data_IF_799272276976
#
_entry.id   IF_799272276976
#
_cell.length_a   1.000
_cell.length_b   1.000
_cell.length_c   1.000
_cell.angle_alpha   90.00
_cell.angle_beta   90.00
_cell.angle_gamma   90.00
#
_symmetry.space_group_name_H-M   'P 1'
#
loop_
_entity.id
_entity.type
_entity.pdbx_description
1 polymer ?
#
# COMPACT_ATOMS: atom_id res chain seq x y z
N UNK A 1 -17.05 9.78 27.40
CA UNK A 1 -17.00 11.30 26.50
C UNK A 1 -17.44 12.27 27.12
N UNK A 2 -17.36 13.65 27.48
CA UNK A 2 -17.21 14.45 27.78
C UNK A 2 -18.69 15.62 26.53
N UNK A 3 -19.47 15.88 27.24
CA UNK A 3 -20.45 17.07 25.57
C UNK A 3 -19.08 17.64 24.76
N UNK A 4 -18.16 18.50 25.41
CA UNK A 4 -17.19 19.20 25.09
C UNK A 4 -16.53 18.14 23.64
N UNK A 5 -15.97 17.34 23.94
CA UNK A 5 -15.44 16.04 22.90
C UNK A 5 -16.05 15.37 22.21
N UNK A 6 -17.35 15.34 21.98
CA UNK A 6 -18.48 14.90 21.75
C UNK A 6 -19.00 15.91 20.20
N UNK A 7 -18.86 17.22 20.86
CA UNK A 7 -18.98 18.54 19.67
C UNK A 7 -18.12 19.03 18.60
N UNK A 8 -16.93 18.38 19.49
CA UNK A 8 -15.38 18.44 18.56
C UNK A 8 -15.50 17.48 17.27
N UNK A 9 -15.82 16.63 17.50
CA UNK A 9 -15.60 14.85 16.77
C UNK A 9 -15.97 15.65 15.15
N UNK A 10 -15.20 15.39 14.58
CA UNK A 10 -15.11 15.77 13.45
C UNK A 10 -15.04 14.53 12.20
N UNK A 11 -14.62 13.51 12.72
CA UNK A 11 -14.39 12.37 11.85
C UNK A 11 -14.48 11.38 12.77
N UNK A 12 -15.32 9.95 12.08
CA UNK A 12 -15.84 9.16 12.72
C UNK A 12 -15.66 7.28 11.97
N UNK A 13 -14.77 6.82 12.89
CA UNK A 13 -14.42 5.46 11.62
C UNK A 13 -15.13 4.57 12.24
N UNK A 14 -15.81 3.41 11.99
CA UNK A 14 -16.17 2.49 12.55
C UNK A 14 -16.41 1.14 11.36
N UNK A 15 -14.82 0.95 11.15
CA UNK A 15 -15.01 -0.58 9.69
C UNK A 15 -15.01 -1.72 10.25
N UNK A 16 -15.83 -2.56 9.92
CA UNK A 16 -16.34 -3.82 10.35
C UNK A 16 -17.27 -4.20 11.49
N UNK A 17 -17.83 -3.17 11.52
CA UNK A 17 -18.99 -2.96 12.63
C UNK A 17 -20.63 -3.80 11.76
N UNK A 18 -21.16 -4.59 12.57
CA UNK A 18 -22.63 -4.77 12.74
C UNK A 18 -23.36 -4.05 13.25
N UNK A 19 -24.16 -3.19 12.49
CA UNK A 19 -24.95 -2.08 13.12
C UNK A 19 -26.40 -2.67 13.71
N UNK A 20 -26.70 -2.06 14.98
CA UNK A 20 -27.92 -2.54 15.02
C UNK A 20 -29.03 -1.19 14.98
N UNK A 21 -30.42 -1.54 14.88
CA UNK A 21 -31.16 -0.90 13.96
C UNK A 21 -31.51 0.50 14.63
N UNK A 22 -31.69 1.80 14.24
CA UNK A 22 -31.44 3.16 14.83
C UNK A 22 -30.37 3.34 15.37
N UNK A 23 -29.34 3.26 15.15
CA UNK A 23 -28.17 3.41 15.72
C UNK A 23 -27.62 4.85 15.41
N UNK A 24 -28.22 4.94 13.79
CA UNK A 24 -27.66 6.19 13.53
C UNK A 24 -28.00 7.75 13.76
N UNK A 25 -30.01 7.62 14.25
CA UNK A 25 -30.44 8.44 14.83
C UNK A 25 -29.90 8.58 15.88
N UNK A 26 -29.21 8.00 16.63
CA UNK A 26 -28.72 7.83 18.13
C UNK A 26 -27.24 9.06 17.91
N UNK A 27 -26.21 8.43 17.25
CA UNK A 27 -25.00 8.77 16.90
C UNK A 27 -24.82 10.27 16.23
N UNK A 28 -25.97 10.84 15.57
CA UNK A 28 -26.14 11.76 14.71
C UNK A 28 -26.11 12.55 15.52
N UNK A 29 -27.26 12.40 17.28
CA UNK A 29 -27.56 13.28 17.97
C UNK A 29 -26.27 13.47 18.92
N UNK A 30 -25.89 12.56 19.19
CA UNK A 30 -24.52 12.49 20.37
C UNK A 30 -23.08 13.57 19.52
N UNK A 31 -23.17 13.52 17.96
CA UNK A 31 -22.36 14.16 17.58
C UNK A 31 -22.13 14.99 16.20
N UNK A 32 -23.29 16.02 16.11
CA UNK A 32 -23.87 16.92 15.34
C UNK A 32 -22.97 17.65 14.55
N UNK A 33 -21.60 17.23 14.99
CA UNK A 33 -20.40 18.40 14.24
C UNK A 33 -20.03 17.17 13.17
N UNK A 34 -20.43 16.38 13.02
CA UNK A 34 -19.93 14.80 12.51
C UNK A 34 -19.39 15.13 10.78
N UNK A 35 -18.44 15.78 10.28
CA UNK A 35 -18.38 16.37 8.58
C UNK A 35 -17.88 14.42 7.70
N UNK A 36 -17.07 13.72 8.35
CA UNK A 36 -16.68 12.62 7.79
C UNK A 36 -17.25 11.42 8.39
N UNK A 37 -17.65 10.34 8.13
CA UNK A 37 -17.75 8.93 8.08
C UNK A 37 -17.41 7.75 7.50
N UNK A 38 -16.46 6.65 8.09
CA UNK A 38 -16.05 5.84 8.12
C UNK A 38 -16.86 4.51 8.37
N UNK A 39 -17.54 4.07 7.23
CA UNK A 39 -18.61 2.74 7.50
C UNK A 39 -18.10 1.70 6.40
N UNK A 40 -16.79 1.47 6.24
CA UNK A 40 -16.29 0.89 5.47
C UNK A 40 -16.63 -0.81 6.00
N UNK A 41 -16.69 -1.92 5.21
CA UNK A 41 -17.18 -3.19 5.42
C UNK A 41 -18.24 -3.08 5.81
N UNK A 42 -18.61 -2.54 6.19
CA UNK A 42 -20.58 -2.65 7.18
C UNK A 42 -21.10 -3.48 6.28
N UNK A 43 -22.25 -4.47 7.18
CA UNK A 43 -23.17 -5.17 6.38
C UNK A 43 -24.35 -5.24 6.57
N UNK A 44 -25.04 -4.33 5.13
CA UNK A 44 -26.18 -3.79 5.20
C UNK A 44 -27.42 -5.05 5.66
N UNK A 45 -28.76 -4.75 5.81
CA UNK A 45 -29.41 -5.61 5.75
C UNK A 45 -30.97 -5.08 6.33
N UNK A 46 -32.14 -5.64 6.88
CA UNK A 46 -33.20 -4.73 7.40
C UNK A 46 -33.15 -3.96 8.31
N UNK A 47 -32.12 -4.20 9.37
CA UNK A 47 -31.78 -2.94 10.63
C UNK A 47 -30.50 -2.02 10.13
N UNK A 48 -30.50 -2.63 8.76
CA UNK A 48 -29.14 -0.89 8.91
C UNK A 48 -29.29 -0.84 7.30
N UNK A 49 -30.02 0.05 7.18
CA UNK A 49 -30.25 0.62 5.18
C UNK A 49 -29.73 1.90 5.45
N UNK A 50 -29.24 2.02 4.48
CA UNK A 50 -28.31 3.13 3.50
C UNK A 50 -29.06 4.13 3.81
N UNK A 51 -30.19 4.00 3.88
CA UNK A 51 -31.03 5.21 3.38
C UNK A 51 -31.54 6.03 4.36
N UNK A 52 -31.39 5.05 6.06
CA UNK A 52 -32.20 5.88 6.95
C UNK A 52 -30.65 6.54 7.30
N UNK A 53 -29.59 6.13 7.36
CA UNK A 53 -27.86 6.48 7.56
C UNK A 53 -28.31 7.95 6.69
N UNK A 54 -28.44 7.46 5.57
CA UNK A 54 -27.72 9.47 4.89
C UNK A 54 -29.39 10.49 5.33
N UNK A 55 -29.82 9.45 5.81
CA UNK A 55 -31.26 10.75 6.14
C UNK A 55 -30.51 11.33 7.61
N UNK A 56 -30.10 10.30 8.60
CA UNK A 56 -29.51 10.61 9.96
C UNK A 56 -28.19 12.08 9.82
N UNK A 57 -27.65 11.79 8.51
CA UNK A 57 -26.12 12.17 8.56
C UNK A 57 -25.89 13.05 7.10
N UNK A 58 -27.02 13.66 7.26
CA UNK A 58 -27.59 14.33 5.64
C UNK A 58 -26.54 15.89 5.27
N UNK A 59 -25.65 16.07 6.61
CA UNK A 59 -24.92 17.13 6.56
C UNK A 59 -23.06 16.55 6.46
N UNK A 60 -22.74 15.64 6.06
CA UNK A 60 -21.44 15.12 5.62
C UNK A 60 -20.98 15.01 4.44
N UNK A 61 -19.70 15.68 4.21
CA UNK A 61 -18.82 15.88 3.72
C UNK A 61 -17.84 15.16 2.97
N UNK A 62 -17.89 14.07 3.34
CA UNK A 62 -17.16 12.81 3.11
C UNK A 62 -17.68 11.46 4.12
N UNK A 63 -18.09 10.50 2.89
CA UNK A 63 -18.08 9.31 3.18
C UNK A 63 -17.57 7.84 2.73
N UNK A 64 -17.23 7.18 3.62
CA UNK A 64 -16.83 6.03 3.22
C UNK A 64 -17.55 4.65 3.09
N UNK A 65 -18.04 3.83 2.26
CA UNK A 65 -18.82 2.33 2.20
C UNK A 65 -18.01 1.46 1.35
N UNK A 66 -16.74 1.98 1.42
CA UNK A 66 -15.93 0.90 0.57
C UNK A 66 -16.25 -0.73 1.54
N UNK A 67 -15.94 -1.67 0.86
CA UNK A 67 -16.33 -3.32 1.24
C UNK A 67 -17.56 -3.31 1.89
N UNK A 68 -18.35 -2.36 0.92
CA UNK A 68 -20.15 -2.84 1.76
C UNK A 68 -20.45 -3.72 1.70
N UNK A 69 -21.01 -5.23 2.86
CA UNK A 69 -21.96 -6.33 2.31
C UNK A 69 -23.05 -5.79 2.53
N UNK A 70 -23.72 -6.55 1.24
CA UNK A 70 -25.10 -6.77 0.93
C UNK A 70 -26.17 -5.41 1.14
N UNK A 71 -25.25 -4.48 0.39
CA UNK A 71 -25.52 -2.99 0.30
C UNK A 71 -26.73 -3.54 -2.02
N UNK A 72 -27.87 -3.07 -1.40
CA UNK A 72 -28.58 -3.14 -2.77
C UNK A 72 -28.78 -2.06 -3.91
N UNK A 73 -28.52 -0.93 -3.16
CA UNK A 73 -28.44 0.05 -4.43
C UNK A 73 -27.62 1.34 -3.09
N UNK A 74 -27.74 2.46 -3.33
CA UNK A 74 -27.15 3.98 -3.17
C UNK A 74 -28.62 4.80 -3.07
N UNK A 75 -29.41 4.00 -2.82
CA UNK A 75 -31.25 4.26 -2.58
C UNK A 75 -30.87 5.29 -0.79
N UNK A 76 -31.29 6.39 -1.17
CA UNK A 76 -31.22 7.63 -0.15
C UNK A 76 -30.06 8.73 -0.22
N UNK A 77 -28.63 8.31 -0.77
CA UNK A 77 -27.78 8.72 -0.80
C UNK A 77 -27.71 10.65 -1.44
N UNK A 78 -28.62 10.33 -2.31
CA UNK A 78 -28.97 12.05 -2.66
C UNK A 78 -29.43 13.03 -1.54
N UNK A 79 -29.58 12.50 0.05
CA UNK A 79 -30.07 13.49 1.23
C UNK A 79 -28.99 14.04 1.90
N UNK A 80 -28.05 13.95 1.36
CA UNK A 80 -26.58 13.69 2.03
C UNK A 80 -25.67 15.34 0.59
N UNK A 81 -26.77 16.34 0.87
CA UNK A 81 -26.58 17.24 -0.37
C UNK A 81 -25.08 18.09 -0.58
N UNK A 82 -24.35 18.41 0.84
CA UNK A 82 -23.00 18.61 0.42
C UNK A 82 -22.04 17.74 0.50
N UNK A 83 -22.35 16.56 0.16
CA UNK A 83 -21.21 15.65 -0.19
C UNK A 83 -20.20 15.67 -1.29
N UNK A 84 -19.17 15.70 -0.69
CA UNK A 84 -17.81 16.04 -1.34
C UNK A 84 -16.62 14.65 -2.06
N UNK A 85 -16.59 14.10 -0.93
CA UNK A 85 -16.18 12.70 -1.22
C UNK A 85 -16.72 11.59 -0.80
N UNK A 86 -16.94 10.52 -2.02
CA UNK A 86 -17.45 9.45 -2.02
C UNK A 86 -15.87 8.12 -2.23
N UNK A 87 -16.46 7.48 -1.29
CA UNK A 87 -14.94 5.96 -1.63
C UNK A 87 -16.46 5.08 -1.50
N UNK A 88 -16.34 4.29 -2.36
CA UNK A 88 -17.21 3.05 -2.40
C UNK A 88 -16.17 1.99 -3.28
N UNK A 89 -15.28 2.21 -2.76
CA UNK A 89 -14.30 0.79 -3.22
C UNK A 89 -14.70 -0.65 -3.02
N UNK A 90 -14.72 -1.47 -3.99
CA UNK A 90 -15.00 -2.97 -3.94
C UNK A 90 -16.81 -2.58 -3.88
N UNK A 91 -17.30 -2.11 -3.99
CA UNK A 91 -18.64 -1.62 -3.95
C UNK A 91 -19.92 -1.88 -4.98
N UNK A 92 -20.29 -3.36 -5.68
CA UNK A 92 -21.18 -4.33 -6.74
C UNK A 92 -22.78 -3.66 -6.44
N UNK A 93 -23.48 -3.77 -7.87
CA UNK A 93 -24.77 -3.53 -7.35
C UNK A 93 -25.38 -4.20 -8.47
N UNK A 94 -25.98 -5.61 -8.29
CA UNK A 94 -27.10 -6.31 -9.53
C UNK A 94 -27.60 -5.72 -10.11
N UNK A 95 -28.22 -4.47 -9.92
CA UNK A 95 -28.92 -3.20 -10.80
C UNK A 95 -28.50 -2.22 -11.07
N UNK A 96 -28.62 -2.02 -12.48
CA UNK A 96 -28.24 -0.90 -12.68
C UNK A 96 -28.22 0.63 -11.94
N UNK A 97 -29.71 0.18 -11.84
CA UNK A 97 -30.00 1.60 -11.57
C UNK A 97 -29.93 1.72 -10.02
N UNK A 98 -29.10 0.81 -8.89
CA UNK A 98 -28.89 0.89 -8.13
C UNK A 98 -27.56 2.23 -7.93
N UNK A 99 -27.06 2.82 -8.71
CA UNK A 99 -26.21 3.71 -9.18
C UNK A 99 -26.70 5.25 -9.41
N UNK A 100 -28.40 5.46 -9.63
CA UNK A 100 -28.98 6.40 -10.78
C UNK A 100 -28.78 7.92 -9.25
N UNK A 101 -28.67 7.33 -8.40
CA UNK A 101 -29.21 8.51 -7.03
C UNK A 101 -27.45 9.59 -6.86
N UNK A 102 -26.77 8.86 -7.27
CA UNK A 102 -25.09 9.26 -7.64
C UNK A 102 -25.58 10.81 -8.54
N UNK A 103 -26.45 11.12 -9.16
CA UNK A 103 -26.59 12.34 -10.21
C UNK A 103 -27.08 13.19 -9.21
N UNK A 104 -27.87 12.89 -7.95
CA UNK A 104 -28.27 14.21 -6.97
C UNK A 104 -26.87 14.61 -5.70
N UNK A 105 -25.86 14.34 -6.48
CA UNK A 105 -24.91 14.49 -5.22
C UNK A 105 -23.94 15.53 -6.04
N UNK A 106 -24.58 17.05 -6.02
CA UNK A 106 -24.42 18.09 -7.06
C UNK A 106 -23.11 18.48 -5.99
N UNK A 107 -22.71 18.39 -5.01
CA UNK A 107 -21.24 18.71 -4.55
C UNK A 107 -19.96 18.24 -4.84
N UNK A 108 -20.24 16.24 -4.88
CA UNK A 108 -19.70 15.28 -5.05
C UNK A 108 -18.06 15.85 -6.62
N UNK A 109 -17.05 16.03 -5.77
CA UNK A 109 -15.80 16.26 -6.49
C UNK A 109 -14.67 15.44 -6.68
N UNK A 110 -14.93 13.97 -5.52
CA UNK A 110 -14.01 12.66 -5.78
C UNK A 110 -15.06 11.50 -5.30
N UNK A 111 -14.87 10.77 -6.49
CA UNK A 111 -15.46 9.54 -6.56
C UNK A 111 -14.22 8.35 -6.44
N UNK A 112 -14.64 7.50 -5.31
CA UNK A 112 -13.40 6.49 -5.75
C UNK A 112 -14.25 5.01 -5.66
N UNK A 113 -13.95 4.64 -7.10
CA UNK A 113 -14.81 2.93 -7.33
C UNK A 113 -13.77 2.30 -7.69
N UNK A 114 -12.69 1.65 -7.07
CA UNK A 114 -11.39 1.02 -7.20
C UNK A 114 -12.12 -0.25 -7.00
N UNK A 115 -11.04 -1.08 -7.54
CA UNK A 115 -11.43 -2.54 -7.25
C UNK A 115 -10.32 -3.05 -6.48
N UNK A 116 -10.00 -4.20 -6.08
CA UNK A 116 -8.89 -4.75 -5.24
C UNK A 116 -8.43 -6.11 -6.11
N UNK A 117 -7.36 -6.67 -5.73
CA UNK A 117 -6.82 -7.54 -6.51
C UNK A 117 -7.39 -9.07 -6.29
N UNK A 118 -7.86 -9.03 -5.18
CA UNK A 118 -8.59 -10.40 -4.61
C UNK A 118 -9.70 -10.93 -5.29
N UNK A 119 -10.67 -10.03 -6.44
CA UNK A 119 -11.33 -10.19 -6.85
C UNK A 119 -11.13 -9.88 -8.93
N UNK A 120 -10.22 -10.62 -9.19
CA UNK A 120 -9.70 -10.97 -10.65
C UNK A 120 -10.80 -11.50 -11.23
N UNK A 121 -11.62 -12.24 -10.55
CA UNK A 121 -12.70 -12.61 -11.13
C UNK A 121 -14.04 -12.48 -11.02
N UNK A 122 -14.36 -11.43 -10.60
CA UNK A 122 -15.71 -10.60 -10.50
C UNK A 122 -15.23 -9.19 -11.24
N UNK A 123 -16.47 -8.89 -12.72
CA UNK A 123 -16.36 -7.95 -13.10
C UNK A 123 -16.60 -6.85 -12.36
N UNK A 124 -15.36 -6.37 -12.02
CA UNK A 124 -15.76 -5.06 -10.85
C UNK A 124 -15.82 -3.73 -12.00
N UNK A 125 -16.33 -3.08 -13.28
CA UNK A 125 -16.23 -2.47 -14.08
C UNK A 125 -17.68 -1.27 -13.81
N UNK A 126 -17.41 -0.70 -12.43
CA UNK A 126 -18.34 0.04 -12.10
C UNK A 126 -18.46 1.54 -12.72
N UNK A 127 -17.55 1.67 -14.01
CA UNK A 127 -17.61 2.35 -14.95
C UNK A 127 -18.33 2.35 -16.39
N UNK A 128 -18.80 1.05 -16.65
CA UNK A 128 -19.79 0.29 -17.35
C UNK A 128 -21.25 0.76 -16.56
N UNK A 129 -21.28 0.64 -15.58
CA UNK A 129 -22.39 0.46 -14.88
C UNK A 129 -23.19 1.92 -14.66
N UNK A 130 -22.25 3.04 -14.43
CA UNK A 130 -22.38 4.36 -14.23
C UNK A 130 -22.69 5.08 -15.60
N UNK A 131 -22.14 4.47 -16.35
CA UNK A 131 -22.85 4.70 -17.74
C UNK A 131 -23.91 4.71 -18.61
N UNK A 132 -24.29 3.04 -18.06
CA UNK A 132 -25.55 2.60 -18.67
C UNK A 132 -27.04 2.85 -17.45
N UNK A 133 -26.49 3.56 -16.42
CA UNK A 133 -27.54 4.18 -15.13
C UNK A 133 -27.86 5.31 -15.56
N UNK A 134 -26.68 6.22 -17.01
CA UNK A 134 -26.78 7.78 -17.02
C UNK A 134 -26.38 8.51 -16.11
N UNK A 135 -25.59 7.96 -15.28
CA UNK A 135 -25.06 8.46 -13.96
C UNK A 135 -24.61 10.30 -14.65
N UNK A 136 -24.54 11.27 -14.14
CA UNK A 136 -23.80 12.33 -14.25
C UNK A 136 -23.76 13.71 -13.04
N UNK A 137 -22.20 13.48 -13.01
CA UNK A 137 -21.78 14.15 -11.62
C UNK A 137 -21.40 15.47 -12.27
N UNK A 138 -22.15 16.92 -12.49
CA UNK A 138 -21.41 17.72 -13.02
C UNK A 138 -20.07 18.69 -11.84
N UNK A 139 -19.71 18.32 -10.54
CA UNK A 139 -19.03 18.84 -9.93
C UNK A 139 -17.52 18.36 -9.86
N UNK A 140 -17.60 16.81 -10.46
CA UNK A 140 -16.99 15.82 -10.08
C UNK A 140 -15.21 16.27 -10.85
N UNK A 141 -14.58 16.26 -9.83
CA UNK A 141 -13.01 16.65 -10.35
C UNK A 141 -11.92 15.56 -10.22
N UNK A 142 -12.05 14.68 -9.79
CA UNK A 142 -11.26 13.41 -9.22
C UNK A 142 -12.10 11.91 -9.45
N UNK A 143 -11.74 11.11 -10.52
CA UNK A 143 -12.00 9.96 -10.32
C UNK A 143 -10.78 8.99 -10.19
N UNK A 144 -11.12 7.93 -9.13
CA UNK A 144 -10.51 6.51 -9.26
C UNK A 144 -11.13 5.45 -9.49
N UNK A 145 -10.73 4.97 -10.53
CA UNK A 145 -11.34 3.40 -10.99
C UNK A 145 -10.10 2.52 -10.90
N UNK A 146 -9.11 2.67 -10.36
CA UNK A 146 -7.71 1.70 -10.49
C UNK A 146 -8.27 -0.01 -10.07
N UNK A 147 -7.65 -0.76 -10.56
CA UNK A 147 -7.77 -2.22 -10.04
C UNK A 147 -9.12 -2.91 -10.67
N UNK A 148 -9.82 -2.25 -11.73
CA UNK A 148 -11.04 -2.44 -12.30
C UNK A 148 -10.70 -3.09 -13.90
N UNK A 149 -11.87 -3.37 -14.20
CA UNK A 149 -11.76 -4.01 -15.62
C UNK A 149 -11.95 -2.77 -17.03
N UNK A 150 -12.12 -1.44 -16.88
CA UNK A 150 -12.34 -0.41 -17.28
C UNK A 150 -11.53 -0.13 -18.40
N UNK A 151 -12.03 -0.37 -19.66
CA UNK A 151 -11.43 -0.18 -21.01
C UNK A 151 -11.33 1.74 -21.29
N UNK A 152 -10.49 1.49 -22.05
CA UNK A 152 -9.91 3.35 -22.68
C UNK A 152 -11.16 3.90 -23.12
N UNK A 153 -12.18 3.05 -24.08
CA UNK A 153 -13.85 3.67 -24.78
C UNK A 153 -14.16 4.29 -23.41
N UNK A 154 -14.51 2.90 -22.32
CA UNK A 154 -15.01 3.72 -21.14
C UNK A 154 -14.95 5.02 -20.32
N UNK A 155 -13.68 4.64 -20.32
CA UNK A 155 -13.14 6.35 -19.40
C UNK A 155 -12.77 7.09 -20.20
N UNK A 156 -12.93 7.51 -21.67
CA UNK A 156 -12.90 8.24 -22.38
C UNK A 156 -14.52 8.86 -22.54
N UNK A 157 -15.98 7.97 -22.28
CA UNK A 157 -16.87 8.45 -22.57
C UNK A 157 -17.14 8.80 -21.17
N UNK A 158 -16.62 8.40 -20.26
CA UNK A 158 -17.03 8.64 -19.11
C UNK A 158 -16.52 10.04 -18.50
N UNK A 159 -15.17 10.09 -18.98
CA UNK A 159 -14.64 12.05 -19.01
C UNK A 159 -15.51 13.12 -19.84
N UNK A 160 -15.96 12.60 -20.81
CA UNK A 160 -16.67 13.03 -22.29
C UNK A 160 -17.79 13.83 -21.34
N UNK A 161 -18.67 12.52 -20.83
CA UNK A 161 -19.80 12.89 -19.76
C UNK A 161 -19.36 13.86 -18.53
N UNK A 162 -18.14 13.95 -18.18
CA UNK A 162 -18.01 14.65 -16.81
C UNK A 162 -16.71 16.07 -17.28
N UNK A 163 -17.46 17.65 -17.68
CA UNK A 163 -16.51 18.36 -18.56
C UNK A 163 -15.86 18.71 -17.14
N UNK A 164 -16.11 18.55 -15.81
CA UNK A 164 -14.91 19.04 -14.50
C UNK A 164 -14.27 18.51 -14.30
N UNK A 165 -14.15 17.00 -14.78
CA UNK A 165 -13.09 15.52 -14.76
C UNK A 165 -11.74 16.73 -15.08
N UNK A 166 -11.07 16.40 -13.68
CA UNK A 166 -9.52 16.65 -14.15
C UNK A 166 -8.36 15.61 -13.71
N UNK A 167 -8.72 14.86 -12.96
CA UNK A 167 -7.82 14.11 -12.61
C UNK A 167 -8.29 12.34 -12.70
N UNK A 168 -7.69 11.49 -13.17
CA UNK A 168 -7.96 9.77 -13.21
C UNK A 168 -6.94 9.16 -12.66
N UNK A 169 -7.38 8.49 -11.42
CA UNK A 169 -6.83 6.94 -11.41
C UNK A 169 -7.08 5.91 -12.25
N UNK A 170 -6.12 4.60 -12.76
CA UNK A 170 -6.36 4.22 -13.55
C UNK A 170 -5.31 3.08 -13.00
N UNK A 171 -4.73 3.01 -12.15
CA UNK A 171 -3.45 2.22 -11.88
C UNK A 171 -4.26 0.60 -12.22
N UNK A 172 -3.24 -0.25 -12.45
CA UNK A 172 -3.38 -1.75 -12.72
C UNK A 172 -5.10 -1.41 -13.59
N UNK A 173 -5.06 -1.55 -14.67
CA UNK A 173 -6.26 -1.45 -15.44
C UNK A 173 -5.88 -1.74 -16.96
N UNK A 174 -6.66 -1.93 -17.78
CA UNK A 174 -6.09 -2.08 -19.04
C UNK A 174 -6.23 -0.61 -19.74
N UNK A 175 -6.12 0.47 -18.94
CA UNK A 175 -5.77 2.26 -19.09
C UNK A 175 -4.59 2.10 -19.20
N UNK A 176 -3.42 1.17 -18.71
CA UNK A 176 -2.13 1.71 -18.10
C UNK A 176 -1.70 2.89 -18.90
N UNK A 177 -1.87 2.62 -19.91
CA UNK A 177 -1.47 3.57 -21.12
C UNK A 177 -1.78 5.08 -21.32
N UNK A 178 -3.10 4.76 -21.25
CA UNK A 178 -3.93 5.65 -21.79
C UNK A 178 -3.89 7.57 -21.29
N UNK A 179 -3.81 7.98 -22.42
CA UNK A 179 -3.85 9.63 -22.39
C UNK A 179 -5.34 10.20 -22.41
N UNK A 180 -5.73 11.20 -21.65
CA UNK A 180 -7.27 11.85 -22.49
C UNK A 180 -7.09 13.37 -22.28
N UNK A 181 -6.90 13.86 -23.32
CA UNK A 181 -6.49 15.55 -23.11
C UNK A 181 -7.11 16.29 -22.54
N UNK A 182 -6.52 16.81 -21.65
CA UNK A 182 -7.13 18.05 -20.68
C UNK A 182 -7.60 17.19 -19.26
N UNK A 183 -6.96 15.74 -19.04
CA UNK A 183 -6.94 15.05 -17.61
C UNK A 183 -5.68 14.77 -17.60
N UNK A 184 -5.31 14.90 -16.58
CA UNK A 184 -4.40 14.27 -15.45
C UNK A 184 -4.45 13.05 -15.27
N UNK A 185 -4.15 12.10 -15.99
CA UNK A 185 -3.80 10.01 -15.94
C UNK A 185 -2.75 9.92 -15.16
N UNK A 186 -3.09 9.61 -13.54
CA UNK A 186 -2.41 8.50 -12.79
C UNK A 186 -2.54 7.51 -12.99
N UNK A 187 -1.74 6.78 -14.08
CA UNK A 187 -1.44 4.98 -14.86
C UNK A 187 -0.29 4.58 -14.71
N UNK A 188 0.19 3.52 -15.12
CA UNK A 188 1.92 2.96 -15.19
C UNK A 188 2.09 3.71 -16.65
N UNK A 189 1.88 5.11 -16.99
CA UNK A 189 3.00 5.74 -18.10
C UNK A 189 3.67 6.25 -16.74
N UNK A 190 3.74 6.61 -15.43
CA UNK A 190 4.14 7.49 -14.61
C UNK A 190 4.32 6.32 -13.54
N UNK A 191 5.37 5.48 -13.00
CA UNK A 191 5.73 4.93 -11.64
C UNK A 191 5.32 5.91 -10.88
N UNK A 192 6.32 6.62 -10.90
CA UNK A 192 6.00 7.80 -9.60
C UNK A 192 5.08 8.11 -9.30
N UNK A 193 4.15 8.28 -9.81
CA UNK A 193 2.92 9.37 -9.60
C UNK A 193 1.93 7.77 -9.21
N UNK A 194 1.81 6.63 -9.56
CA UNK A 194 1.33 6.06 -9.12
C UNK A 194 1.82 5.47 -7.86
N UNK A 195 2.79 5.45 -6.95
CA UNK A 195 3.37 5.28 -5.82
C UNK A 195 3.18 6.33 -4.80
N UNK A 196 3.18 7.29 -5.72
CA UNK A 196 2.87 8.59 -4.93
C UNK A 196 1.61 8.79 -4.71
N UNK A 197 0.55 8.88 -5.17
CA UNK A 197 -0.61 8.43 -5.32
C UNK A 197 -1.52 7.32 -4.09
N UNK A 198 -0.97 6.21 -4.57
CA UNK A 198 -0.98 5.10 -3.44
C UNK A 198 -0.60 5.03 -1.90
N UNK A 199 0.74 5.79 -1.67
CA UNK A 199 0.78 6.04 -0.04
C UNK A 199 0.17 7.06 -0.44
N UNK A 200 -0.32 8.01 -0.83
CA UNK A 200 -0.98 9.39 0.38
C UNK A 200 -2.51 8.67 -0.01
N UNK A 201 -2.74 8.11 -0.24
CA UNK A 201 -4.49 7.33 -0.56
C UNK A 201 -4.46 6.01 1.14
N UNK A 202 -3.66 5.95 1.71
CA UNK A 202 -3.53 4.60 2.29
C UNK A 202 -4.06 3.57 1.86
N UNK A 203 -4.14 3.28 0.88
CA UNK A 203 -4.23 1.85 0.37
C UNK A 203 -3.10 1.03 0.16
N UNK A 204 -2.66 0.32 1.60
CA UNK A 204 -1.30 -0.71 2.23
C UNK A 204 -1.41 -1.78 0.66
N UNK A 205 -2.48 -2.33 1.03
CA UNK A 205 -2.92 -3.40 0.05
C UNK A 205 -2.49 -3.34 -1.38
N UNK A 206 -3.21 -2.28 -1.87
CA UNK A 206 -2.91 -2.08 -3.27
C UNK A 206 -1.20 -1.47 -4.07
N UNK A 207 -0.68 -0.83 -2.37
CA UNK A 207 0.34 -0.41 -2.70
C UNK A 207 1.50 -1.43 -2.76
N UNK A 208 1.04 -2.46 -1.67
CA UNK A 208 1.59 -4.18 -1.96
C UNK A 208 1.64 -4.86 -3.37
N UNK A 209 0.52 -5.08 -3.54
CA UNK A 209 0.01 -5.54 -5.32
C UNK A 209 0.62 -4.81 -6.28
N UNK A 210 0.81 -3.57 -6.41
CA UNK A 210 1.19 -2.52 -7.25
C UNK A 210 2.61 -3.02 -7.23
N UNK A 211 3.61 -2.91 -5.94
CA UNK A 211 4.76 -3.41 -6.17
C UNK A 211 5.37 -4.56 -7.05
N UNK A 212 4.29 -5.71 -6.71
CA UNK A 212 4.28 -6.88 -6.97
C UNK A 212 4.30 -6.75 -8.63
N UNK A 213 3.36 -6.33 -9.33
CA UNK A 213 3.03 -6.20 -10.86
C UNK A 213 4.58 -5.11 -10.80
N UNK A 214 4.81 -4.42 -10.31
CA UNK A 214 6.72 -3.26 -11.00
C UNK A 214 7.31 -4.17 -10.36
N UNK A 215 7.62 -5.63 -9.55
CA UNK A 215 8.63 -6.14 -9.42
C UNK A 215 8.53 -7.10 -10.54
N UNK A 216 7.72 -7.91 -10.91
CA UNK A 216 7.62 -8.80 -12.08
C UNK A 216 7.80 -8.29 -13.82
N UNK A 217 7.70 -6.78 -13.72
CA UNK A 217 7.57 -6.20 -15.11
C UNK A 217 9.45 -6.24 -15.47
N UNK A 218 9.88 -5.92 -13.89
CA UNK A 218 11.20 -5.50 -14.06
C UNK A 218 11.95 -7.05 -14.23
N UNK A 219 11.62 -8.05 -13.33
CA UNK A 219 12.02 -9.49 -13.71
C UNK A 219 12.36 -9.95 -14.82
N UNK A 220 11.19 -9.52 -15.54
CA UNK A 220 10.52 -9.79 -17.03
C UNK A 220 11.57 -9.13 -17.96
N UNK A 221 11.52 -7.82 -17.90
CA UNK A 221 12.02 -7.07 -19.04
C UNK A 221 13.47 -6.14 -18.67
N UNK A 222 13.80 -6.90 -17.44
CA UNK A 222 16.04 -6.28 -17.48
C UNK A 222 15.76 -4.68 -17.50
N UNK A 223 14.67 -4.15 -17.41
CA UNK A 223 14.57 -2.76 -17.94
C UNK A 223 15.61 -1.80 -16.81
N UNK A 224 16.25 -0.92 -17.07
CA UNK A 224 16.51 0.33 -16.06
C UNK A 224 15.71 1.12 -15.68
N UNK A 225 15.02 0.85 -14.36
CA UNK A 225 14.10 2.12 -14.02
C UNK A 225 15.11 3.74 -13.96
N UNK A 226 15.06 4.29 -13.90
CA UNK A 226 15.05 5.95 -12.96
C UNK A 226 15.27 6.10 -12.13
N UNK A 227 16.28 6.56 -11.62
CA UNK A 227 16.68 7.26 -10.20
C UNK A 227 15.69 7.57 -9.49
N UNK A 228 15.08 8.35 -9.93
CA UNK A 228 13.77 8.84 -9.68
C UNK A 228 12.48 7.99 -9.38
N UNK A 229 12.67 7.02 -9.96
CA UNK A 229 11.92 5.77 -9.87
C UNK A 229 12.18 4.83 -8.64
N UNK A 230 13.36 4.57 -8.69
CA UNK A 230 13.96 3.62 -7.46
C UNK A 230 13.25 4.55 -6.28
N UNK A 231 13.67 5.47 -6.05
CA UNK A 231 13.42 6.24 -4.87
C UNK A 231 12.16 6.06 -4.62
N UNK A 232 11.42 6.34 -5.77
CA UNK A 232 10.23 6.06 -5.27
C UNK A 232 9.21 4.38 -4.80
N UNK A 233 9.97 3.49 -5.47
CA UNK A 233 9.52 2.32 -5.29
C UNK A 233 10.23 2.20 -3.46
N UNK A 234 11.34 2.26 -3.34
CA UNK A 234 12.11 3.05 -2.15
C UNK A 234 11.05 3.41 -0.75
N UNK A 235 10.20 4.44 -1.31
CA UNK A 235 9.52 4.88 -0.41
C UNK A 235 8.20 3.82 -0.30
N UNK A 236 7.74 3.69 -1.43
CA UNK A 236 6.02 2.52 -1.16
C UNK A 236 6.69 1.36 -0.20
N UNK A 237 8.28 0.97 -0.87
CA UNK A 237 8.37 -1.00 0.18
C UNK A 237 8.72 -0.08 1.51
N UNK A 238 8.71 0.80 1.94
CA UNK A 238 9.41 1.73 3.56
C UNK A 238 7.95 1.87 4.30
N UNK A 239 6.81 2.51 3.14
CA UNK A 239 5.28 2.45 3.25
C UNK A 239 4.43 1.34 3.97
N UNK A 240 4.65 0.59 3.04
CA UNK A 240 3.90 -0.91 3.01
C UNK A 240 4.77 -1.67 4.62
N UNK A 241 6.65 -1.51 4.52
CA UNK A 241 6.80 -2.20 5.75
C UNK A 241 6.38 -1.61 6.98
N UNK A 242 6.14 -0.08 7.10
CA UNK A 242 5.86 0.73 8.14
C UNK A 242 3.99 0.75 8.90
N UNK A 243 3.32 0.82 7.80
CA UNK A 243 2.19 1.24 7.96
C UNK A 243 1.29 -0.04 7.90
N UNK A 244 1.62 -1.42 7.47
CA UNK A 244 0.84 -2.04 6.94
C UNK A 244 0.98 -2.86 8.30
N UNK A 245 -0.30 -3.63 9.00
CA UNK A 245 -0.73 -4.13 9.85
C UNK A 245 -0.66 -5.66 9.68
N UNK A 246 -1.27 -5.77 8.20
CA UNK A 246 -0.80 -7.13 7.59
C UNK A 246 0.61 -7.95 7.70
N UNK A 247 1.20 -8.60 8.34
CA UNK A 247 2.78 -9.39 7.90
C UNK A 247 3.29 -10.22 7.11
N UNK A 248 1.57 -10.75 6.53
CA UNK A 248 2.02 -11.53 4.69
C UNK A 248 2.34 -10.41 3.88
N UNK A 249 1.58 -9.73 3.94
CA UNK A 249 1.90 -8.27 2.87
C UNK A 249 3.25 -8.16 3.29
N UNK A 250 3.88 -7.76 4.82
CA UNK A 250 5.36 -6.91 4.42
C UNK A 250 6.22 -8.06 4.04
N UNK A 251 5.79 -9.18 4.38
CA UNK A 251 7.00 -10.18 4.03
C UNK A 251 7.13 -10.69 2.59
N UNK A 252 5.89 -11.06 1.71
CA UNK A 252 5.77 -10.65 0.41
C UNK A 252 6.14 -9.64 -0.45
N UNK A 253 5.93 -8.23 -0.07
CA UNK A 253 6.58 -7.05 -0.46
C UNK A 253 8.01 -6.96 -0.64
N UNK A 254 8.87 -7.64 0.75
CA UNK A 254 10.02 -7.59 0.63
C UNK A 254 10.80 -8.61 -0.06
N UNK A 255 9.92 -10.00 -0.19
CA UNK A 255 10.73 -10.95 -1.13
C UNK A 255 10.46 -10.82 -2.55
N UNK A 256 9.29 -10.01 -3.27
CA UNK A 256 9.16 -9.69 -4.58
C UNK A 256 10.55 -8.24 -4.68
N UNK A 257 10.40 -7.35 -3.58
CA UNK A 257 11.81 -7.01 -3.43
C UNK A 257 13.04 -7.08 -3.88
N UNK A 258 13.03 -8.29 -3.21
CA UNK A 258 14.74 -8.42 -3.26
C UNK A 258 15.05 -9.81 -4.72
N UNK A 259 13.24 -10.22 -5.19
CA UNK A 259 13.64 -11.60 -6.25
C UNK A 259 14.19 -10.26 -7.31
N UNK A 260 13.55 -8.99 -7.34
CA UNK A 260 13.34 -8.19 -8.45
C UNK A 260 15.10 -7.39 -8.52
N UNK A 261 15.86 -7.81 -7.71
CA UNK A 261 17.46 -7.15 -7.94
C UNK A 261 17.60 -6.29 -7.71
N UNK A 262 16.47 -4.98 -7.47
CA UNK A 262 15.95 -3.94 -7.19
C UNK A 262 16.82 -3.24 -6.18
N UNK A 263 17.33 -4.05 -5.07
CA UNK A 263 18.46 -3.81 -4.12
C UNK A 263 19.79 -4.34 -4.69
N UNK A 264 20.16 -4.46 -5.00
CA UNK A 264 21.92 -4.83 -5.95
C UNK A 264 21.90 -3.31 -7.17
N UNK A 265 20.66 -3.20 -7.40
CA UNK A 265 20.56 -1.88 -8.26
C UNK A 265 20.95 -0.60 -7.56
N UNK A 266 20.37 -0.15 -6.24
CA UNK A 266 20.07 0.86 -5.49
C UNK A 266 21.28 0.74 -4.64
N UNK A 267 22.15 -0.15 -4.42
CA UNK A 267 23.38 -0.59 -3.93
C UNK A 267 24.56 -0.30 -4.46
N UNK A 268 24.16 -0.41 -6.09
CA UNK A 268 25.44 -0.39 -7.03
C UNK A 268 25.31 1.53 -7.84
N UNK A 269 24.69 2.34 -7.55
CA UNK A 269 23.90 3.30 -8.16
C UNK A 269 24.03 4.64 -6.66
N UNK A 270 23.74 4.34 -5.84
CA UNK A 270 24.08 5.22 -4.86
C UNK A 270 25.02 5.03 -3.60
N UNK A 271 25.61 6.32 -3.24
CA UNK A 271 26.09 6.06 -2.19
C UNK A 271 24.97 5.73 -0.73
N UNK A 272 25.65 4.70 0.08
CA UNK A 272 24.55 4.23 0.76
C UNK A 272 23.78 5.10 1.64
N UNK A 273 22.41 5.16 0.87
CA UNK A 273 21.69 6.60 1.27
C UNK A 273 21.31 6.40 3.12
N UNK A 274 21.24 7.21 4.36
CA UNK A 274 21.01 7.39 5.36
C UNK A 274 19.66 6.35 5.65
N UNK A 275 19.01 5.94 4.84
CA UNK A 275 17.68 5.37 4.66
C UNK A 275 18.08 3.69 4.79
N UNK A 276 19.00 3.12 4.35
CA UNK A 276 19.43 1.89 3.93
C UNK A 276 19.66 0.81 4.81
N UNK A 277 20.42 1.21 6.24
CA UNK A 277 20.40 0.54 7.75
C UNK A 277 18.72 0.40 7.82
N UNK A 278 17.99 1.39 7.61
CA UNK A 278 16.65 1.62 8.57
C UNK A 278 15.91 0.38 7.51
N UNK A 279 15.74 0.30 6.35
CA UNK A 279 15.29 -0.88 5.64
C UNK A 279 15.51 -1.98 5.72
N UNK A 280 17.03 -2.22 5.82
CA UNK A 280 17.68 -3.88 6.02
C UNK A 280 17.06 -3.93 7.69
N UNK A 281 16.73 -3.40 8.09
CA UNK A 281 16.16 -3.73 9.51
C UNK A 281 15.02 -4.26 9.72
N UNK A 282 14.04 -3.08 8.54
CA UNK A 282 12.38 -3.80 8.38
C UNK A 282 12.18 -4.58 7.71
N UNK A 283 13.23 -4.92 6.70
CA UNK A 283 12.96 -6.50 5.79
C UNK A 283 13.36 -7.77 6.35
N UNK A 284 14.69 -7.05 7.58
CA UNK A 284 14.55 -8.08 8.29
C UNK A 284 13.93 -8.51 9.39
N UNK A 285 12.72 -7.74 9.78
CA UNK A 285 11.99 -7.86 10.97
C UNK A 285 10.48 -8.18 10.14
N UNK A 286 10.03 -7.76 8.71
CA UNK A 286 8.68 -8.24 8.59
C UNK A 286 8.73 -10.16 8.13
N UNK A 287 10.34 -10.12 7.93
CA UNK A 287 10.85 -11.97 7.83
C UNK A 287 10.60 -12.81 9.40
N UNK A 288 11.29 -11.70 10.15
CA UNK A 288 10.79 -12.57 11.26
C UNK A 288 9.79 -12.62 11.99
N UNK A 289 8.52 -12.82 11.23
CA UNK A 289 7.04 -12.72 12.28
C UNK A 289 7.04 -13.82 12.57
N UNK A 290 6.04 -14.35 13.21
CA UNK A 290 5.55 -15.77 13.57
C UNK A 290 5.23 -16.86 12.50
N UNK A 291 4.44 -15.83 11.60
CA UNK A 291 3.29 -16.27 10.47
C UNK A 291 3.99 -17.20 9.92
N UNK A 292 5.22 -17.81 9.54
CA UNK A 292 5.79 -18.66 8.19
C UNK A 292 7.16 -19.62 9.20
N UNK A 293 6.15 -20.51 9.88
CA UNK A 293 6.87 -21.57 10.34
C UNK A 293 7.38 -22.55 9.55
N UNK A 294 6.35 -22.37 8.68
CA UNK A 294 6.52 -23.98 7.29
C UNK A 294 7.54 -23.30 6.48
N UNK A 295 8.02 -21.98 5.81
CA UNK A 295 9.05 -21.67 5.18
C UNK A 295 10.18 -21.45 5.12
N UNK A 296 10.64 -21.49 6.54
CA UNK A 296 11.86 -20.77 7.24
C UNK A 296 12.86 -21.23 6.57
N UNK A 297 13.28 -22.07 6.28
CA UNK A 297 14.24 -22.69 5.52
C UNK A 297 14.43 -21.50 4.57
N UNK A 298 13.51 -20.85 3.41
CA UNK A 298 13.74 -19.88 2.20
C UNK A 298 13.85 -18.94 2.80
N UNK A 299 13.08 -18.46 3.68
CA UNK A 299 13.58 -17.25 4.42
C UNK A 299 14.87 -16.94 4.51
N UNK A 300 15.30 -18.06 5.20
CA UNK A 300 17.30 -17.66 6.08
C UNK A 300 17.88 -17.32 4.22
N UNK A 301 17.27 -17.86 3.29
CA UNK A 301 18.40 -17.92 2.23
C UNK A 301 17.88 -16.33 1.68
N UNK A 302 16.53 -15.86 1.67
CA UNK A 302 16.79 -14.57 1.13
C UNK A 302 17.27 -13.21 2.00
N UNK A 303 17.44 -14.03 3.28
CA UNK A 303 17.91 -12.88 4.51
C UNK A 303 19.96 -13.07 3.93
N UNK A 304 19.99 -14.12 3.77
CA UNK A 304 21.39 -14.07 3.92
C UNK A 304 21.75 -14.04 2.22
N UNK A 305 20.72 -13.76 1.42
CA UNK A 305 21.08 -12.86 -0.31
C UNK A 305 20.95 -12.02 0.19
N UNK A 306 19.94 -11.36 1.10
CA UNK A 306 19.95 -9.36 1.02
C UNK A 306 21.01 -9.24 2.20
N UNK A 307 21.63 -9.90 2.85
CA UNK A 307 23.10 -9.53 3.63
C UNK A 307 24.19 -9.66 2.82
N UNK A 308 24.18 -10.30 2.06
CA UNK A 308 25.69 -10.88 0.78
C UNK A 308 25.14 -9.38 -0.19
N UNK A 309 24.15 -9.09 -0.73
CA UNK A 309 24.25 -8.20 -1.71
C UNK A 309 24.96 -6.58 -0.83
N UNK A 310 24.15 -6.60 0.20
CA UNK A 310 24.89 -5.51 0.83
C UNK A 310 25.82 -5.22 1.50
N UNK A 311 26.79 -6.58 1.33
CA UNK A 311 28.31 -6.75 1.87
C UNK A 311 28.95 -6.69 0.61
N UNK A 312 28.36 -7.19 0.10
CA UNK A 312 29.32 -6.73 -1.81
C UNK A 312 29.27 -5.86 -2.48
N UNK A 313 28.18 -4.78 -1.95
CA UNK A 313 27.74 -3.13 -2.15
C UNK A 313 29.46 -2.34 -1.64
N UNK A 314 29.73 -3.01 -0.61
CA UNK A 314 30.79 -2.37 0.93
C UNK A 314 32.70 -2.19 -0.60
N UNK A 315 32.35 -2.26 -2.05
CA UNK A 315 33.86 -2.48 -2.40
C UNK A 315 34.75 -1.02 -1.94
N UNK A 316 35.75 -0.97 -2.09
CA UNK A 316 36.88 -0.21 -1.39
C UNK A 316 36.20 1.07 -1.65
N UNK A 317 36.25 1.96 -0.83
CA UNK A 317 36.70 2.96 -0.96
C UNK A 317 34.90 3.75 -0.41
N UNK A 318 34.05 2.87 -0.41
CA UNK A 318 32.34 2.82 0.05
C UNK A 318 32.28 2.69 2.00
N UNK A 319 32.30 3.88 2.10
CA UNK A 319 31.85 3.71 3.75
C UNK A 319 30.60 3.12 4.30
N UNK A 320 30.11 2.23 4.77
CA UNK A 320 28.92 1.98 4.98
C UNK A 320 28.32 2.63 6.58
N UNK A 321 27.55 2.56 7.09
CA UNK A 321 26.69 2.93 7.98
C UNK A 321 27.50 2.12 9.31
N UNK A 322 28.16 2.31 10.32
CA UNK A 322 28.08 1.54 11.48
C UNK A 322 27.34 0.49 11.61
N UNK A 323 25.48 1.22 11.82
CA UNK A 323 24.69 0.69 12.72
C UNK A 323 24.41 -0.35 11.73
N UNK A 324 24.15 -0.50 10.22
CA UNK A 324 23.93 -1.38 9.10
C UNK A 324 25.09 -2.12 9.49
N UNK A 325 26.55 -2.20 9.16
CA UNK A 325 27.05 -3.60 9.58
C UNK A 325 27.15 -4.09 10.42
N UNK A 326 27.17 -3.67 11.95
CA UNK A 326 26.75 -4.30 13.06
C UNK A 326 25.20 -4.96 13.11
N UNK A 327 24.34 -4.23 12.40
CA UNK A 327 23.53 -5.12 11.66
C UNK A 327 23.36 -6.39 11.20
N UNK A 328 23.80 -6.60 9.70
CA UNK A 328 23.81 -7.30 9.37
C UNK A 328 24.89 -8.05 9.83
N UNK A 329 25.63 -7.91 10.81
CA UNK A 329 26.65 -8.90 11.49
C UNK A 329 25.98 -9.86 12.25
N UNK A 330 25.58 -9.04 13.36
CA UNK A 330 24.76 -9.75 14.41
C UNK A 330 23.63 -10.45 14.23
N UNK A 331 23.08 -10.62 12.78
CA UNK A 331 21.92 -10.97 12.03
C UNK A 331 22.13 -12.21 11.84
N UNK A 332 23.60 -12.28 10.93
CA UNK A 332 24.23 -13.38 10.38
C UNK A 332 24.55 -14.32 10.80
N UNK A 333 24.80 -14.03 12.02
CA UNK A 333 25.46 -15.25 13.25
C UNK A 333 24.05 -15.93 14.04
N UNK A 334 22.95 -14.83 13.94
CA UNK A 334 21.77 -15.50 14.91
C UNK A 334 21.10 -16.20 14.19
N UNK A 335 20.83 -15.88 12.55
CA UNK A 335 20.68 -16.92 11.43
C UNK A 335 21.31 -18.49 11.37
N UNK A 336 22.46 -18.25 11.35
CA UNK A 336 23.56 -19.35 10.99
C UNK A 336 23.54 -20.01 12.79
N UNK A 337 23.29 -19.74 13.93
CA UNK A 337 22.88 -20.11 15.19
C UNK A 337 21.50 -21.00 15.10
N UNK A 338 20.99 -20.77 14.26
CA UNK A 338 19.49 -21.25 14.16
C UNK A 338 19.22 -22.25 13.03
N UNK A 339 20.45 -22.16 12.09
CA UNK A 339 20.34 -23.16 10.82
C UNK A 339 21.79 -23.31 10.61
N UNK A 340 22.27 -24.29 11.07
CA UNK A 340 23.63 -24.77 10.76
C UNK A 340 24.12 -25.14 9.80
N UNK A 341 23.29 -25.50 8.66
CA UNK A 341 23.13 -26.04 7.17
C UNK A 341 23.37 -24.32 6.22
N UNK A 342 23.76 -23.55 6.76
CA UNK A 342 23.84 -22.05 5.98
C UNK A 342 25.29 -21.71 6.50
N UNK A 343 26.37 -22.47 7.41
CA UNK A 343 27.17 -21.62 7.64
C UNK A 343 28.30 -21.84 6.16
N UNK A 344 28.09 -22.06 5.87
CA UNK A 344 28.96 -22.05 4.30
C UNK A 344 28.77 -20.30 3.55
N UNK A 345 27.47 -19.61 3.25
CA UNK A 345 26.66 -18.38 3.44
C UNK A 345 27.16 -17.33 3.93
N UNK A 346 27.24 -17.70 5.22
CA UNK A 346 27.55 -17.30 6.16
C UNK A 346 28.95 -16.48 6.40
N UNK A 347 29.78 -17.75 6.37
CA UNK A 347 31.52 -17.59 6.04
C UNK A 347 31.85 -16.82 5.43
N UNK A 348 31.05 -16.64 3.59
CA UNK A 348 31.81 -15.65 2.68
C UNK A 348 30.80 -14.18 2.99
N UNK A 349 29.97 -13.70 4.12
CA UNK A 349 29.60 -12.71 4.12
C UNK A 349 30.35 -12.37 5.12
N UNK A 350 30.47 -13.00 6.56
CA UNK A 350 31.75 -12.49 7.58
C UNK A 350 32.97 -12.23 6.78
N UNK A 351 33.48 -12.78 6.17
CA UNK A 351 34.60 -13.23 5.60
C UNK A 351 35.12 -11.59 4.90
N UNK A 352 33.80 -11.59 3.80
CA UNK A 352 33.91 -10.24 3.39
C UNK A 352 33.77 -8.67 3.76
N UNK A 353 32.74 -9.16 4.49
CA UNK A 353 32.90 -7.87 6.07
C UNK A 353 34.30 -7.81 6.26
N UNK A 354 34.94 -8.83 6.52
CA UNK A 354 36.21 -8.52 7.64
C UNK A 354 37.37 -7.91 6.29
N UNK A 355 37.56 -8.22 5.56
CA UNK A 355 38.11 -7.75 4.35
C UNK A 355 38.35 -5.93 4.38
N UNK A 356 36.59 -5.73 4.28
CA UNK A 356 36.36 -4.55 3.16
C UNK A 356 36.45 -3.35 4.79
N UNK A 357 35.87 -3.77 6.05
CA UNK A 357 35.86 -2.86 7.35
C UNK A 357 37.35 -2.10 7.65
N UNK A 358 37.29 -0.65 7.40
CA UNK A 358 38.01 0.18 7.86
C UNK A 358 38.80 -0.41 9.23
N UNK A 359 39.98 -0.04 9.62
CA UNK A 359 40.08 0.20 11.38
C UNK A 359 39.33 0.69 12.01
N UNK A 360 38.81 1.83 12.24
CA UNK A 360 37.66 2.38 12.89
C UNK A 360 36.70 2.20 13.39
N UNK A 361 36.04 1.18 12.17
CA UNK A 361 34.79 0.19 11.93
C UNK A 361 35.09 -1.15 12.87
N UNK A 362 36.21 -1.62 12.97
CA UNK A 362 36.97 -2.76 13.05
C UNK A 362 37.00 -2.53 14.85
N UNK A 363 37.80 -1.65 14.78
CA UNK A 363 37.73 -0.67 16.38
C UNK A 363 36.24 -0.67 16.93
N UNK A 364 35.58 0.22 16.15
CA UNK A 364 33.74 -0.11 16.54
C UNK A 364 33.37 -1.26 16.93
N UNK A 365 32.98 -2.08 16.08
CA UNK A 365 32.65 -3.50 16.29
C UNK A 365 33.21 -4.09 17.84
N UNK A 366 35.02 -4.19 17.81
CA UNK A 366 34.96 -4.62 18.88
C UNK A 366 35.01 -4.22 20.25
N UNK A 367 34.16 -2.98 20.23
CA UNK A 367 33.99 -2.25 21.62
C UNK A 367 32.66 -3.73 22.04
N UNK A 368 32.03 -4.38 21.26
CA UNK A 368 30.89 -5.46 21.34
C UNK A 368 31.82 -6.61 21.83
N UNK A 369 32.45 -7.26 22.94
CA UNK A 369 33.44 -8.38 22.96
C UNK A 369 32.68 -9.56 22.70
N UNK A 370 31.47 -9.54 23.20
CA UNK A 370 31.06 -10.90 22.69
C UNK A 370 30.47 -11.32 20.93
N UNK A 371 30.54 -10.22 20.71
CA UNK A 371 30.25 -10.20 19.12
C UNK A 371 31.59 -10.82 18.40
N UNK A 372 32.31 -9.47 19.07
CA UNK A 372 34.20 -9.88 18.71
C UNK A 372 34.70 -11.68 18.65
N UNK A 373 34.16 -11.85 20.16
CA UNK A 373 34.36 -13.11 20.44
C UNK A 373 33.72 -14.39 19.51
N UNK A 374 32.54 -14.20 18.77
CA UNK A 374 31.54 -14.89 18.34
C UNK A 374 32.41 -14.83 16.26
N UNK A 375 32.46 -13.75 16.41
CA UNK A 375 33.41 -13.68 14.67
C UNK A 375 34.42 -14.19 15.00
N UNK A 376 35.69 -14.12 16.38
CA UNK A 376 36.61 -14.71 16.19
C UNK A 376 37.05 -16.04 16.07
N UNK A 377 36.10 -16.63 16.98
CA UNK A 377 36.36 -17.93 17.03
C UNK A 377 35.63 -18.70 15.71
N UNK A 378 34.45 -18.01 14.93
CA UNK A 378 34.34 -18.60 13.53
C UNK A 378 35.51 -18.34 12.75
N UNK A 379 36.10 -17.42 12.41
CA UNK A 379 37.42 -17.08 11.66
C UNK A 379 38.53 -18.52 11.76
N UNK A 380 38.58 -18.22 13.16
CA UNK A 380 39.79 -19.37 13.62
C UNK A 380 39.45 -20.64 13.33
N UNK A 381 37.57 -21.09 13.13
CA UNK A 381 37.33 -22.68 12.84
C UNK A 381 36.88 -23.19 11.71
N UNK A 382 37.41 -21.88 10.67
CA UNK A 382 37.52 -22.16 8.88
C UNK A 382 39.05 -22.28 8.21
#
# INVERSE_FOLDING_TARGET
MSNGSRSSLIHLGLPWQEFIGGWEKRVSKILPNLQSMNISSAIFNDRFQLSNFCTSFSHLLALNISFAYYLPSLQGIGNIKNLQKLSMSYVYFDDINGYKELSDLKSLKYLDISGTVATAQIDTNSIKNLLAAEVRLEALEFLDCSWTSVTEHQLRTFAKNHPSLRTIAAICTPCNQTTIPGIKMINASSLSECLEFLVLTDHIDMASDFMKEVYQNQKASRGNLEISELRQVRKALLFVLRESDDEENKFWTVVWYLESGLLELELSISSVTTDIPHMIELCYNAFNTDIMIEEREDYVKFVLRMFEAVVNALAPGILFPDRALKFVFEKTLDLVDGFPEYQSEEIKIITQIDKWMSGDQYQNMCTNFELHGRVQNYLNST
#
